data_IF_025406772229
#
_entry.id   IF_025406772229
#
_cell.length_a   1.000
_cell.length_b   1.000
_cell.length_c   1.000
_cell.angle_alpha   90.00
_cell.angle_beta   90.00
_cell.angle_gamma   90.00
#
_symmetry.space_group_name_H-M   'P 1'
#
loop_
_entity.id
_entity.type
_entity.pdbx_description
1 polymer ?
#
# COMPACT_ATOMS: atom_id res chain seq x y z
N UNK A 1 -25.84 -6.23 -7.63
CA UNK A 1 -25.40 -4.66 -7.45
C UNK A 1 -23.77 -4.95 -8.47
N UNK A 2 -24.09 -4.49 -9.45
CA UNK A 2 -22.32 -4.33 -10.20
C UNK A 2 -21.20 -3.23 -9.40
N UNK A 3 -21.69 -2.49 -8.66
CA UNK A 3 -20.53 -1.26 -8.33
C UNK A 3 -20.67 -1.98 -6.79
N UNK A 4 -21.61 -3.04 -6.32
CA UNK A 4 -20.63 -3.90 -4.82
C UNK A 4 -19.71 -5.33 -5.63
N UNK A 5 -20.15 -5.63 -7.00
CA UNK A 5 -19.43 -6.67 -7.19
C UNK A 5 -17.83 -5.83 -7.65
N UNK A 6 -17.65 -4.65 -8.01
CA UNK A 6 -16.65 -4.04 -8.61
C UNK A 6 -15.46 -3.62 -7.35
N UNK A 7 -16.32 -3.24 -6.23
CA UNK A 7 -15.85 -2.86 -5.36
C UNK A 7 -15.10 -4.01 -4.46
N UNK A 8 -15.74 -5.16 -4.75
CA UNK A 8 -15.07 -6.71 -3.72
C UNK A 8 -13.77 -6.82 -5.14
N UNK A 9 -13.89 -7.06 -6.15
CA UNK A 9 -12.85 -7.16 -7.31
C UNK A 9 -11.84 -6.20 -6.39
N UNK A 10 -12.05 -4.90 -6.22
CA UNK A 10 -10.92 -3.79 -5.60
C UNK A 10 -9.90 -4.37 -4.68
N UNK A 11 -10.96 -4.80 -3.61
CA UNK A 11 -10.44 -5.45 -2.40
C UNK A 11 -9.65 -6.85 -2.56
N UNK A 12 -10.12 -7.65 -3.67
CA UNK A 12 -9.56 -8.85 -3.34
C UNK A 12 -8.19 -8.64 -4.01
N UNK A 13 -8.19 -8.09 -4.77
CA UNK A 13 -7.39 -7.88 -6.01
C UNK A 13 -5.49 -7.52 -4.95
N UNK A 14 -6.01 -6.87 -3.52
CA UNK A 14 -5.29 -6.23 -2.99
C UNK A 14 -4.77 -7.37 -1.52
N UNK A 15 -5.88 -8.06 -1.14
CA UNK A 15 -6.24 -9.20 -0.17
C UNK A 15 -6.24 -10.45 -1.11
N UNK A 16 -6.13 -10.66 -1.35
CA UNK A 16 -5.87 -11.93 -2.04
C UNK A 16 -4.76 -12.68 -3.28
N UNK A 17 -4.80 -11.75 -3.89
CA UNK A 17 -3.66 -11.37 -5.25
C UNK A 17 -2.29 -10.83 -4.49
N UNK A 18 -2.54 -9.66 -4.23
CA UNK A 18 -1.59 -8.64 -3.52
C UNK A 18 -0.01 -8.72 -4.60
N UNK A 19 0.56 -8.95 -3.98
CA UNK A 19 2.30 -8.78 -4.44
C UNK A 19 2.61 -10.02 -5.15
N UNK A 20 1.53 -11.10 -4.86
CA UNK A 20 1.72 -12.16 -6.55
C UNK A 20 1.43 -11.30 -8.00
N UNK A 21 0.86 -10.50 -7.81
CA UNK A 21 0.47 -9.74 -9.34
C UNK A 21 -0.02 -8.30 -9.17
N UNK A 22 0.87 -6.92 -9.10
CA UNK A 22 0.39 -5.94 -8.78
C UNK A 22 -0.41 -5.22 -9.72
N UNK A 23 -0.23 -5.53 -11.40
CA UNK A 23 -1.24 -5.41 -12.56
C UNK A 23 -2.47 -5.65 -11.91
N UNK A 24 -3.05 -6.62 -10.57
CA UNK A 24 -4.33 -6.95 -10.65
C UNK A 24 -5.40 -5.64 -9.81
N UNK A 25 -4.63 -4.94 -9.29
CA UNK A 25 -5.34 -3.87 -8.61
C UNK A 25 -5.78 -2.72 -9.49
N UNK A 26 -4.48 -2.54 -10.82
CA UNK A 26 -4.75 -1.45 -11.80
C UNK A 26 -6.07 -2.13 -12.79
N UNK A 27 -6.18 -3.38 -13.04
CA UNK A 27 -7.92 -3.85 -13.80
C UNK A 27 -8.75 -3.48 -12.83
N UNK A 28 -8.65 -3.60 -11.18
CA UNK A 28 -9.81 -3.60 -10.83
C UNK A 28 -10.12 -2.39 -10.56
N UNK A 29 -9.55 -1.71 -10.62
CA UNK A 29 -9.94 0.11 -10.31
C UNK A 29 -10.25 0.26 -11.41
N UNK A 30 -9.82 0.02 -13.07
CA UNK A 30 -10.39 0.51 -14.05
C UNK A 30 -11.69 -0.26 -14.28
N UNK A 31 -11.79 -1.30 -14.11
CA UNK A 31 -12.84 -2.09 -14.17
C UNK A 31 -14.20 -1.04 -13.36
N UNK A 32 -13.58 -0.85 -12.07
CA UNK A 32 -15.08 0.17 -10.98
C UNK A 32 -15.27 0.82 -11.85
N UNK A 33 -14.21 1.57 -12.75
CA UNK A 33 -14.39 3.13 -13.27
C UNK A 33 -15.55 2.56 -14.76
N UNK A 34 -15.14 1.45 -15.37
CA UNK A 34 -16.07 1.54 -16.44
C UNK A 34 -17.19 1.13 -16.30
N UNK A 35 -17.61 0.30 -15.00
CA UNK A 35 -19.11 -0.19 -14.42
C UNK A 35 -19.86 1.56 -14.34
N UNK A 36 -19.23 2.14 -13.59
CA UNK A 36 -19.60 3.72 -13.55
C UNK A 36 -19.75 4.56 -15.34
N UNK A 37 -19.10 4.47 -15.88
CA UNK A 37 -19.07 5.07 -17.17
C UNK A 37 -19.75 4.45 -17.97
N UNK A 38 -19.90 3.00 -18.21
CA UNK A 38 -20.36 2.25 -19.18
C UNK A 38 -21.57 2.13 -18.90
N UNK A 39 -22.14 1.92 -17.98
CA UNK A 39 -23.19 0.70 -17.39
C UNK A 39 -23.61 -0.67 -17.49
N UNK A 40 -24.57 -0.75 -17.28
CA UNK A 40 -25.51 -2.26 -17.68
C UNK A 40 -26.19 -1.77 -19.05
N UNK A 41 -26.27 -2.81 -19.88
CA UNK A 41 -25.91 -4.25 -19.89
C UNK A 41 -23.85 -4.30 -20.35
N UNK A 42 -23.60 -3.43 -21.13
CA UNK A 42 -21.99 -3.47 -21.96
C UNK A 42 -21.04 -4.05 -20.95
N UNK A 43 -21.26 -3.49 -19.12
CA UNK A 43 -20.11 -3.17 -18.38
C UNK A 43 -20.30 -4.89 -18.36
N UNK A 44 -21.09 -5.76 -18.02
CA UNK A 44 -21.12 -6.90 -17.61
C UNK A 44 -19.76 -8.03 -18.69
N UNK A 45 -19.06 -7.23 -19.57
CA UNK A 45 -17.97 -7.45 -20.10
C UNK A 45 -16.76 -7.41 -19.35
N UNK A 46 -16.79 -5.89 -18.51
CA UNK A 46 -15.70 -5.64 -18.01
C UNK A 46 -15.53 -6.04 -16.98
N UNK A 47 -17.02 -6.60 -16.14
CA UNK A 47 -17.01 -7.25 -15.21
C UNK A 47 -16.31 -8.89 -14.88
N UNK A 48 -16.83 -9.18 -16.42
CA UNK A 48 -16.55 -10.80 -16.53
C UNK A 48 -14.76 -10.50 -16.88
N UNK A 49 -14.20 -9.84 -17.39
CA UNK A 49 -12.81 -9.63 -17.78
C UNK A 49 -12.11 -9.68 -16.27
N UNK A 50 -12.48 -8.84 -15.70
CA UNK A 50 -11.82 -8.81 -14.19
C UNK A 50 -12.23 -9.97 -13.68
N UNK A 51 -13.14 -10.46 -13.16
CA UNK A 51 -13.15 -11.43 -12.70
C UNK A 51 -12.62 -12.81 -13.44
N UNK A 52 -12.53 -12.97 -14.58
CA UNK A 52 -11.31 -14.36 -14.91
C UNK A 52 -9.97 -13.76 -14.88
N UNK A 53 -9.79 -13.18 -15.14
CA UNK A 53 -8.24 -12.28 -14.73
C UNK A 53 -7.68 -12.54 -13.33
N UNK A 54 -8.49 -12.03 -12.33
CA UNK A 54 -8.28 -12.50 -10.82
C UNK A 54 -8.45 -13.62 -10.33
N UNK A 55 -9.27 -14.39 -11.21
CA UNK A 55 -9.58 -16.07 -10.52
C UNK A 55 -8.45 -16.79 -11.00
N UNK A 56 -7.55 -16.41 -12.40
CA UNK A 56 -6.55 -17.04 -13.19
C UNK A 56 -5.31 -16.40 -12.17
N UNK A 57 -5.09 -15.35 -11.58
CA UNK A 57 -3.89 -14.65 -11.47
C UNK A 57 -3.50 -15.91 -10.23
N UNK A 58 -2.04 -15.59 -9.87
CA UNK A 58 -1.36 -16.39 -8.98
C UNK A 58 -1.77 -15.46 -7.14
N UNK A 59 -2.12 -16.04 -5.90
CA UNK A 59 -2.55 -15.37 -4.57
C UNK A 59 -1.45 -15.57 -3.64
N UNK A 60 -1.02 -14.66 -3.21
CA UNK A 60 -0.83 -14.00 -2.18
C UNK A 60 -1.33 -13.40 -0.85
N UNK A 61 -0.66 -13.38 0.34
CA UNK A 61 -1.25 -14.07 1.71
C UNK A 61 0.07 -12.49 2.14
N UNK A 62 0.44 -12.28 1.85
CA UNK A 62 1.74 -11.46 2.08
C UNK A 62 1.73 -9.98 2.58
N UNK A 63 0.56 -9.27 2.23
CA UNK A 63 0.17 -8.06 2.47
C UNK A 63 -0.85 -8.20 3.40
N UNK A 64 -1.41 -8.87 3.78
CA UNK A 64 -2.36 -9.00 5.10
C UNK A 64 -1.47 -9.39 6.32
N UNK A 65 -0.21 -10.12 5.82
CA UNK A 65 0.63 -10.93 7.31
C UNK A 65 1.53 -9.41 7.37
N UNK A 66 1.85 -8.76 6.49
CA UNK A 66 2.52 -7.07 6.35
C UNK A 66 2.27 -6.08 7.12
N UNK A 67 0.77 -6.24 6.89
CA UNK A 67 -0.36 -4.84 7.43
C UNK A 67 -0.62 -5.42 8.94
N UNK A 68 -1.41 -6.40 9.09
CA UNK A 68 -1.30 -6.92 10.67
C UNK A 68 0.23 -6.94 11.34
N UNK A 69 1.20 -6.98 11.12
CA UNK A 69 2.69 -7.29 12.24
C UNK A 69 2.64 -5.45 12.06
N UNK A 70 2.46 -4.18 11.17
CA UNK A 70 2.89 -3.25 11.15
C UNK A 70 1.54 -2.52 12.35
N UNK A 71 0.33 -3.36 11.86
CA UNK A 71 -0.65 -2.45 12.62
C UNK A 71 -0.48 -2.78 14.21
N UNK A 72 0.13 -4.04 14.70
CA UNK A 72 0.32 -4.67 15.70
C UNK A 72 1.22 -3.54 16.58
N UNK A 73 2.63 -3.52 15.92
CA UNK A 73 3.78 -2.69 16.41
C UNK A 73 3.13 -1.54 16.06
N UNK A 74 2.37 -0.99 15.31
CA UNK A 74 1.81 0.96 15.78
C UNK A 74 1.45 0.75 17.02
N UNK A 75 0.27 -0.57 17.37
CA UNK A 75 -0.04 -0.29 18.57
C UNK A 75 0.60 -0.97 19.79
N UNK A 76 1.65 -1.60 19.56
CA UNK A 76 2.40 -0.91 20.61
C UNK A 76 3.82 0.12 20.86
N UNK A 77 3.75 0.87 19.94
CA UNK A 77 4.49 2.33 19.77
C UNK A 77 3.55 3.26 19.92
N UNK A 78 2.21 3.74 20.47
CA UNK A 78 1.19 4.69 19.16
C UNK A 78 2.00 5.85 19.57
N UNK A 79 3.19 6.83 20.13
CA UNK A 79 3.45 7.91 20.47
C UNK A 79 5.02 7.74 19.98
N UNK A 80 5.42 6.62 18.84
CA UNK A 80 6.75 7.07 18.33
C UNK A 80 7.00 8.11 17.44
N UNK A 81 8.03 8.83 17.94
CA UNK A 81 8.36 9.85 16.82
C UNK A 81 8.73 9.38 15.42
N UNK A 82 8.53 10.02 14.58
CA UNK A 82 9.74 9.62 13.29
C UNK A 82 10.64 10.02 13.31
N UNK A 83 11.78 9.21 13.22
CA UNK A 83 13.26 9.52 13.46
C UNK A 83 13.61 10.81 12.79
N UNK A 84 14.66 11.63 12.92
CA UNK A 84 14.98 13.12 13.12
C UNK A 84 15.28 12.35 11.83
N UNK A 85 16.23 11.68 10.95
CA UNK A 85 16.66 12.22 9.51
C UNK A 85 15.67 11.87 8.87
N UNK A 86 14.35 11.15 9.27
CA UNK A 86 13.24 11.31 7.89
C UNK A 86 12.45 12.45 7.82
N UNK A 87 12.91 13.39 9.11
CA UNK A 87 11.83 14.78 9.07
C UNK A 87 12.71 16.01 8.21
N UNK A 88 11.80 16.21 7.87
CA UNK A 88 12.46 17.79 6.44
C UNK A 88 12.83 19.05 7.73
N UNK A 89 13.90 19.41 7.42
CA UNK A 89 14.51 20.29 8.24
C UNK A 89 14.64 21.84 7.59
N UNK A 90 13.34 22.59 7.75
CA UNK A 90 12.95 24.12 7.27
C UNK A 90 13.84 24.95 8.01
N UNK A 91 14.47 24.65 8.88
CA UNK A 91 15.06 26.15 9.29
C UNK A 91 16.50 25.08 9.69
N UNK A 92 17.26 26.56 10.13
CA UNK A 92 19.00 26.03 10.94
C UNK A 92 18.63 25.48 11.98
N UNK A 93 17.60 25.59 12.95
CA UNK A 93 17.35 25.12 14.20
C UNK A 93 17.45 23.14 13.54
N UNK A 94 16.65 22.99 12.65
CA UNK A 94 16.23 21.68 12.72
C UNK A 94 16.93 21.36 11.97
N UNK A 95 17.94 21.47 11.38
CA UNK A 95 19.08 20.95 10.63
C UNK A 95 20.28 20.67 12.21
N UNK A 96 20.50 21.10 12.80
CA UNK A 96 21.44 21.28 13.91
C UNK A 96 21.06 20.29 15.14
N UNK A 97 19.49 20.11 15.04
CA UNK A 97 19.20 19.14 15.87
C UNK A 97 19.14 17.64 15.39
N UNK A 98 19.95 17.46 13.82
CA UNK A 98 19.71 16.66 13.05
C UNK A 98 18.54 15.80 12.20
N UNK A 99 17.48 16.72 11.72
CA UNK A 99 16.41 16.17 11.40
C UNK A 99 17.28 16.35 9.69
N UNK A 100 16.27 15.74 9.02
CA UNK A 100 16.69 15.23 7.68
C UNK A 100 18.38 14.85 7.14
N UNK A 101 19.30 14.47 8.54
CA UNK A 101 20.70 14.41 8.31
C UNK A 101 20.80 12.62 7.51
N UNK A 102 21.85 12.74 6.27
CA UNK A 102 22.07 11.77 6.10
C UNK A 102 20.80 10.72 5.17
N UNK A 103 19.52 11.51 4.90
CA UNK A 103 18.78 11.40 4.21
C UNK A 103 19.16 11.80 2.59
N UNK A 104 18.45 11.22 1.51
CA UNK A 104 19.22 11.44 0.49
C UNK A 104 17.52 10.72 -0.61
N UNK A 105 16.38 11.84 -1.15
CA UNK A 105 15.88 11.56 -2.15
C UNK A 105 16.29 10.45 -3.54
N UNK A 106 15.82 9.39 -3.42
CA UNK A 106 16.86 8.55 -4.69
C UNK A 106 15.84 6.90 -4.46
N UNK A 107 15.78 6.37 -5.65
CA UNK A 107 15.41 4.99 -5.45
C UNK A 107 16.40 4.06 -4.85
N UNK A 108 15.88 3.40 -4.09
CA UNK A 108 16.90 2.24 -3.07
C UNK A 108 18.24 2.60 -2.27
N UNK A 109 17.84 3.99 -1.83
CA UNK A 109 18.27 4.78 -0.62
C UNK A 109 17.67 3.71 0.70
N UNK A 110 19.50 3.95 1.16
CA UNK A 110 19.32 3.04 2.64
C UNK A 110 19.99 3.67 3.57
N UNK A 111 19.40 4.18 4.64
CA UNK A 111 20.22 4.91 6.09
C UNK A 111 20.34 3.80 6.83
N UNK A 112 22.26 4.20 7.40
CA UNK A 112 22.45 3.32 8.33
C UNK A 112 21.45 2.96 9.80
N UNK A 113 20.59 4.08 10.22
CA UNK A 113 20.30 3.98 11.56
C UNK A 113 18.22 2.73 11.05
N UNK A 114 18.65 3.00 9.53
CA UNK A 114 17.04 2.42 8.94
C UNK A 114 15.48 3.62 9.20
N UNK A 115 14.41 3.19 9.02
CA UNK A 115 13.39 3.86 8.87
C UNK A 115 12.52 3.62 10.22
N UNK A 116 12.54 2.81 11.02
CA UNK A 116 11.68 2.77 11.87
C UNK A 116 12.32 3.68 12.99
N UNK A 117 11.02 4.23 13.95
CA UNK A 117 11.38 5.10 14.91
C UNK A 117 12.13 4.20 16.34
N UNK A 118 13.43 4.92 16.92
CA UNK A 118 14.48 4.36 17.21
C UNK A 118 13.84 3.49 18.70
N UNK A 119 12.98 3.83 19.69
CA UNK A 119 12.20 3.46 20.09
C UNK A 119 11.89 1.89 20.08
N UNK A 120 11.24 1.74 18.81
CA UNK A 120 10.77 0.50 18.14
C UNK A 120 11.73 -0.41 18.25
N UNK A 121 11.89 -2.09 18.44
CA UNK A 121 12.57 -3.14 18.67
C UNK A 121 11.89 -4.05 18.01
N UNK A 122 12.64 -4.59 16.76
CA UNK A 122 12.27 -5.67 15.89
C UNK A 122 12.55 -7.10 16.46
N UNK A 123 11.37 -8.11 17.47
CA UNK A 123 11.99 -9.26 17.84
C UNK A 123 12.36 -9.91 16.97
#
# INVERSE_FOLDING_TARGET
DPKFIARRMVIFASEDIGLAGNGALSLAVATFEAVERVGLPEARYNLFHCAIALARSQKSREITDLMNDAIALARKYPNSPVPLHLRNAPTKLMKDLGYNKGYKWQAGFQHEKGFLPEDIKKD
#
